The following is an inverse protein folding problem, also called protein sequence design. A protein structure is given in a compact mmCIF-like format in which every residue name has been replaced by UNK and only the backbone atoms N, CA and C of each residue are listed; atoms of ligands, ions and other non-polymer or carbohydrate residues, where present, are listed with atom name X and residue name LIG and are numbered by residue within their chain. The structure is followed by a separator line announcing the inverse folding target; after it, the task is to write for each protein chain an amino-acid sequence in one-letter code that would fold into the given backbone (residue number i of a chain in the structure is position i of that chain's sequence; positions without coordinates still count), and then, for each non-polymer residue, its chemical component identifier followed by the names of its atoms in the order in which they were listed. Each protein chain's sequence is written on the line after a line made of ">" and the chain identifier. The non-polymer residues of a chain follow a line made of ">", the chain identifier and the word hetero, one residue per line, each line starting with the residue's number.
data_IF_170347454113
#
_entry.id   IF_170347454113
#
_cell.length_a   1.000
_cell.length_b   1.000
_cell.length_c   1.000
_cell.angle_alpha   90.00
_cell.angle_beta   90.00
_cell.angle_gamma   90.00
#
_symmetry.space_group_name_H-M   'P 1'
#
loop_
_entity.id
_entity.type
_entity.pdbx_description
1 polymer ?
#
# COMPACT_ATOMS: atom_id res chain seq x y z
N UNK A 1 29.33 0.94 2.71
CA UNK A 1 28.48 -0.53 2.21
C UNK A 1 28.35 -0.76 0.70
N UNK A 2 28.72 -1.68 0.50
CA UNK A 2 28.78 -2.26 -0.66
C UNK A 2 27.78 -3.37 -0.92
N UNK A 3 26.82 -3.42 -1.70
CA UNK A 3 26.37 -4.76 -2.67
C UNK A 3 26.70 -5.16 -3.66
N UNK A 4 27.57 -6.29 -3.79
CA UNK A 4 27.99 -6.60 -4.28
C UNK A 4 27.20 -7.63 -5.63
N UNK A 5 27.65 -8.05 -6.58
CA UNK A 5 27.56 -9.08 -8.12
C UNK A 5 26.25 -9.30 -8.04
N UNK A 6 25.31 -8.41 -7.82
CA UNK A 6 23.40 -8.76 -7.84
C UNK A 6 22.86 -8.85 -8.84
N UNK A 7 21.83 -8.92 -9.05
CA UNK A 7 20.65 -9.15 -9.92
C UNK A 7 19.60 -7.37 -9.98
N UNK A 8 20.19 -6.62 -10.22
CA UNK A 8 19.79 -5.02 -10.41
C UNK A 8 18.60 -5.13 -10.66
N UNK A 9 17.68 -4.87 -10.56
CA UNK A 9 15.98 -4.76 -11.19
C UNK A 9 16.30 -3.33 -11.34
N UNK A 10 16.03 -2.64 -12.92
CA UNK A 10 15.77 -1.43 -13.11
C UNK A 10 14.68 -1.45 -13.20
N UNK A 11 13.71 -0.08 -13.65
CA UNK A 11 12.38 -0.17 -14.03
C UNK A 11 12.38 -0.51 -15.09
N UNK A 12 13.02 -0.57 -16.25
CA UNK A 12 12.90 -1.37 -17.31
C UNK A 12 13.55 -2.44 -18.03
N UNK A 13 14.66 -2.93 -17.03
CA UNK A 13 15.16 -4.42 -17.28
C UNK A 13 15.71 -5.03 -15.96
N UNK A 14 16.87 -6.09 -15.98
CA UNK A 14 17.63 -6.45 -15.32
C UNK A 14 18.84 -6.90 -15.52
N UNK A 15 19.83 -6.22 -14.67
CA UNK A 15 21.49 -6.31 -15.16
C UNK A 15 22.29 -6.61 -13.77
N UNK A 16 23.27 -7.28 -14.46
CA UNK A 16 24.04 -7.74 -13.15
C UNK A 16 25.21 -6.57 -12.91
N UNK A 17 24.93 -5.95 -11.35
CA UNK A 17 26.18 -4.99 -11.26
C UNK A 17 26.13 -4.80 -9.61
N UNK A 18 26.81 -3.61 -9.25
CA UNK A 18 26.92 -3.53 -7.76
C UNK A 18 26.46 -2.55 -7.50
N UNK A 19 26.13 -2.21 -6.32
CA UNK A 19 25.34 -0.69 -5.28
C UNK A 19 26.58 -0.42 -4.41
N UNK A 20 27.51 0.92 -4.57
CA UNK A 20 27.73 1.71 -3.14
C UNK A 20 26.87 2.43 -2.79
N UNK A 21 26.71 2.10 -1.39
CA UNK A 21 25.43 2.98 -0.23
C UNK A 21 26.21 3.94 0.91
N UNK A 22 26.58 4.86 0.87
CA UNK A 22 26.77 5.99 1.50
C UNK A 22 25.52 7.05 2.02
N UNK A 23 25.48 7.48 3.21
CA UNK A 23 24.63 8.35 3.78
C UNK A 23 23.24 8.27 3.71
N UNK A 24 23.26 6.98 3.30
CA UNK A 24 21.84 6.27 3.28
C UNK A 24 21.37 6.41 2.19
N UNK A 25 21.92 6.97 1.07
CA UNK A 25 21.78 6.85 -0.59
C UNK A 25 22.39 5.86 -1.14
N UNK A 26 21.99 5.63 -2.49
CA UNK A 26 22.42 4.78 -3.50
C UNK A 26 23.67 5.92 -4.00
N UNK A 27 24.92 5.80 -3.46
CA UNK A 27 25.66 6.81 -3.75
C UNK A 27 26.27 6.25 -5.19
N UNK A 28 26.25 5.23 -5.62
CA UNK A 28 27.21 4.53 -6.88
C UNK A 28 26.35 3.57 -7.49
N UNK A 29 26.08 3.22 -8.73
CA UNK A 29 26.06 2.41 -9.55
C UNK A 29 27.00 1.43 -10.43
N UNK A 30 27.64 0.77 -9.99
CA UNK A 30 29.19 -0.45 -10.76
C UNK A 30 29.79 0.77 -9.97
N UNK A 31 30.57 0.77 -9.28
CA UNK A 31 31.29 1.53 -8.70
C UNK A 31 32.72 0.93 -9.03
N UNK A 32 34.12 1.54 -8.92
CA UNK A 32 35.33 0.62 -9.06
C UNK A 32 35.40 0.50 -7.44
N UNK A 33 35.44 -0.71 -7.56
CA UNK A 33 35.50 -1.74 -5.91
C UNK A 33 36.99 -0.88 -5.38
N UNK A 34 36.61 -0.03 -4.77
CA UNK A 34 37.77 -0.24 -3.42
C UNK A 34 37.42 -0.64 -2.34
N UNK A 35 38.39 -0.88 -1.10
CA UNK A 35 38.31 -1.47 0.26
C UNK A 35 36.98 -0.75 0.76
N UNK A 36 35.76 -1.36 0.84
CA UNK A 36 34.77 -1.02 1.92
C UNK A 36 34.68 -1.82 2.76
N UNK A 37 34.34 -1.39 4.05
CA UNK A 37 34.20 -1.73 5.60
C UNK A 37 33.41 -2.39 5.62
N UNK A 38 32.42 -3.08 4.50
CA UNK A 38 31.19 -3.20 5.03
C UNK A 38 30.78 -4.17 3.35
N UNK A 39 30.63 -5.35 3.35
CA UNK A 39 30.20 -5.62 1.94
C UNK A 39 29.50 -6.77 1.94
N UNK A 40 28.08 -7.16 1.09
CA UNK A 40 27.24 -7.77 1.15
C UNK A 40 27.21 -8.65 -0.46
N UNK A 41 27.52 -9.64 -0.31
CA UNK A 41 27.74 -10.59 -1.42
C UNK A 41 26.19 -11.34 -1.89
N UNK A 42 25.93 -10.47 -3.21
CA UNK A 42 24.56 -10.77 -4.09
C UNK A 42 24.21 -11.51 -5.18
N UNK A 43 25.80 -12.11 -5.21
CA UNK A 43 25.83 -13.12 -6.42
C UNK A 43 24.76 -14.14 -6.43
N UNK A 44 23.73 -14.75 -5.68
CA UNK A 44 23.04 -15.28 -6.26
C UNK A 44 21.52 -14.40 -6.13
N UNK A 45 21.65 -13.11 -5.73
CA UNK A 45 20.39 -12.66 -5.34
C UNK A 45 19.94 -11.64 -6.46
N UNK A 46 18.62 -11.08 -6.36
CA UNK A 46 17.90 -9.99 -7.24
C UNK A 46 18.00 -8.87 -5.85
N UNK A 47 18.45 -8.22 -6.33
CA UNK A 47 18.61 -6.53 -5.83
C UNK A 47 17.43 -5.41 -6.05
N UNK A 48 16.12 -4.86 -5.37
CA UNK A 48 15.37 -3.93 -5.89
C UNK A 48 15.13 -2.98 -5.24
N UNK A 49 14.06 -2.00 -6.11
CA UNK A 49 13.74 -1.05 -4.55
C UNK A 49 12.67 -1.77 -3.73
N UNK A 50 12.96 -1.13 -2.59
CA UNK A 50 12.03 -1.30 -1.28
C UNK A 50 10.34 -1.64 -1.73
N UNK A 51 9.85 -2.33 -1.12
CA UNK A 51 8.41 -2.34 -1.54
C UNK A 51 7.71 -1.28 -0.66
N UNK A 52 6.84 -0.66 -1.68
CA UNK A 52 5.57 0.51 -0.41
C UNK A 52 4.17 0.35 -0.56
N UNK A 53 4.23 -0.24 0.44
CA UNK A 53 2.51 -0.63 0.59
C UNK A 53 1.76 0.85 1.01
N UNK A 54 0.93 0.47 0.35
CA UNK A 54 -0.26 2.06 0.63
C UNK A 54 -1.51 1.57 1.36
N UNK A 55 -1.47 0.70 1.16
CA UNK A 55 -2.93 0.23 2.46
C UNK A 55 -2.62 -1.06 2.86
N UNK A 56 -2.80 -0.48 4.34
CA UNK A 56 -1.89 -1.61 5.46
C UNK A 56 -2.92 -1.30 6.52
N UNK A 57 -3.67 -2.02 7.32
CA UNK A 57 -4.16 -1.90 8.84
C UNK A 57 -3.66 -2.49 9.82
N UNK A 58 -2.57 -3.71 9.73
CA UNK A 58 -2.09 -4.19 10.51
C UNK A 58 -1.28 -5.01 10.53
N UNK A 59 -0.41 -5.86 11.18
CA UNK A 59 0.72 -6.84 11.33
C UNK A 59 1.04 -7.06 12.80
N UNK A 60 1.63 -8.70 12.79
CA UNK A 60 2.41 -9.14 14.18
C UNK A 60 1.39 -8.65 14.87
N UNK A 61 0.60 -8.52 15.28
CA UNK A 61 -0.97 -8.76 15.97
C UNK A 61 -1.34 -7.42 16.65
N UNK A 62 -0.63 -6.07 16.01
CA UNK A 62 -0.95 -4.98 16.04
C UNK A 62 -1.76 -4.09 14.94
N UNK A 63 -2.48 -2.99 15.34
CA UNK A 63 -3.51 -2.70 14.49
C UNK A 63 -3.20 -1.10 14.40
N UNK A 64 -3.06 -0.24 13.49
CA UNK A 64 -3.03 1.16 13.13
C UNK A 64 -4.12 1.54 13.88
N UNK A 65 -5.50 1.31 14.48
CA UNK A 65 -6.36 1.52 15.35
C UNK A 65 -6.29 1.67 16.91
N UNK A 66 -5.28 0.93 17.12
CA UNK A 66 -4.24 0.79 18.51
C UNK A 66 -3.87 2.20 19.09
N UNK A 67 -3.59 2.91 17.94
CA UNK A 67 -4.13 4.89 18.17
C UNK A 67 -2.11 5.22 18.71
N UNK A 68 -1.68 4.28 18.94
CA UNK A 68 -0.21 4.37 19.48
C UNK A 68 1.46 4.24 18.82
N UNK A 69 2.01 4.91 18.96
CA UNK A 69 3.67 4.57 18.31
C UNK A 69 3.93 3.05 18.15
N UNK A 70 4.04 2.77 19.85
CA UNK A 70 4.30 1.65 19.71
C UNK A 70 3.77 0.50 18.50
N UNK A 71 2.53 0.58 18.48
CA UNK A 71 1.96 -0.85 17.47
C UNK A 71 2.43 -0.53 16.03
N UNK A 72 2.27 0.87 15.59
CA UNK A 72 2.83 1.11 14.41
C UNK A 72 4.59 0.81 14.13
N UNK A 73 5.00 0.80 15.12
CA UNK A 73 6.92 0.75 15.23
C UNK A 73 6.60 -0.52 14.98
N UNK A 74 5.79 -1.95 16.07
CA UNK A 74 5.91 -3.36 15.24
C UNK A 74 5.27 -3.92 14.21
N UNK A 75 4.38 -3.03 13.82
CA UNK A 75 4.42 -3.13 12.33
C UNK A 75 5.05 -2.88 11.55
N UNK A 76 5.83 -2.14 11.40
CA UNK A 76 6.82 -1.42 10.62
C UNK A 76 7.97 -2.82 10.67
N UNK A 77 8.38 -3.05 11.56
CA UNK A 77 9.65 -4.19 11.82
C UNK A 77 9.27 -5.42 11.32
N UNK A 78 7.40 -5.72 11.29
CA UNK A 78 7.05 -7.15 11.06
C UNK A 78 7.14 -7.17 9.27
N UNK A 79 6.49 -5.86 9.22
CA UNK A 79 6.54 -5.59 7.45
C UNK A 79 7.78 -5.79 6.67
N UNK A 80 9.23 -5.33 7.11
CA UNK A 80 10.54 -5.06 7.03
C UNK A 80 11.13 -6.42 6.94
N UNK A 81 10.46 -7.58 7.58
CA UNK A 81 11.06 -8.55 6.93
C UNK A 81 10.84 -9.53 5.85
N UNK A 82 9.62 -8.74 5.46
CA UNK A 82 8.78 -8.67 3.96
C UNK A 82 9.40 -8.20 2.84
N UNK A 83 10.43 -7.19 3.14
CA UNK A 83 10.87 -6.49 1.78
C UNK A 83 9.84 -5.04 2.02
N UNK A 84 9.26 -4.44 2.79
CA UNK A 84 7.88 -3.41 2.72
C UNK A 84 9.26 -2.49 3.35
N UNK A 85 9.57 -1.58 2.77
CA UNK A 85 10.71 -0.57 3.47
C UNK A 85 9.77 1.20 3.36
N UNK A 86 8.98 1.00 3.35
CA UNK A 86 8.10 2.28 3.44
C UNK A 86 6.51 1.62 3.24
N UNK A 87 5.65 2.28 3.75
CA UNK A 87 4.46 2.41 3.87
C UNK A 87 3.01 3.48 4.53
N UNK A 88 2.20 3.37 4.25
CA UNK A 88 0.98 4.39 4.51
C UNK A 88 -0.17 3.45 6.20
N UNK A 89 0.42 3.39 6.97
CA UNK A 89 -0.62 3.04 7.93
C UNK A 89 -2.05 3.47 7.79
N UNK A 90 -3.31 2.22 7.33
CA UNK A 90 -4.35 2.71 7.25
C UNK A 90 -5.51 2.60 8.40
N UNK A 91 -6.32 3.59 8.61
CA UNK A 91 -7.72 3.72 9.71
C UNK A 91 -8.69 3.06 9.09
N UNK A 92 -9.08 1.99 9.80
CA UNK A 92 -10.93 2.28 9.83
C UNK A 92 -11.77 3.03 9.76
N UNK A 93 -12.84 2.99 9.62
CA UNK A 93 -14.02 3.37 9.67
C UNK A 93 -14.48 3.55 11.14
N UNK A 94 -14.50 4.15 12.37
CA UNK A 94 -14.47 4.17 13.69
C UNK A 94 -15.36 5.53 14.41
N UNK A 95 -15.09 5.77 15.45
CA UNK A 95 -15.35 6.93 15.82
C UNK A 95 -14.41 8.00 15.83
N UNK A 96 -14.36 9.47 15.59
CA UNK A 96 -13.78 10.31 15.26
C UNK A 96 -12.44 10.39 16.23
N UNK A 97 -13.03 10.05 17.26
CA UNK A 97 -11.85 10.21 18.50
C UNK A 97 -10.78 9.49 18.02
N UNK A 98 -11.43 7.89 17.49
CA UNK A 98 -10.22 7.05 17.31
C UNK A 98 -8.97 6.70 16.20
N UNK A 99 -10.22 7.55 14.94
CA UNK A 99 -9.42 7.92 14.25
C UNK A 99 -8.33 8.86 14.06
N UNK A 100 -8.63 10.07 14.82
CA UNK A 100 -8.03 11.16 15.21
C UNK A 100 -6.52 10.47 16.19
N UNK A 101 -6.86 9.74 17.00
CA UNK A 101 -5.52 9.31 18.30
C UNK A 101 -4.63 8.39 17.13
N UNK A 102 -5.44 7.64 15.71
CA UNK A 102 -4.40 6.77 15.21
C UNK A 102 -3.87 8.10 14.13
N UNK A 103 -4.58 9.35 14.01
CA UNK A 103 -3.46 9.86 12.91
C UNK A 103 -2.69 10.83 14.04
N UNK A 104 -2.56 11.30 14.87
CA UNK A 104 -1.60 11.74 15.77
C UNK A 104 -0.63 10.67 15.90
N UNK A 105 -1.24 9.38 16.42
CA UNK A 105 0.20 8.64 16.54
C UNK A 105 0.85 8.09 15.03
N UNK A 106 0.43 8.22 13.94
CA UNK A 106 0.92 8.12 12.27
C UNK A 106 1.73 9.51 12.03
N UNK A 107 1.55 10.51 12.70
CA UNK A 107 1.95 12.15 12.52
C UNK A 107 3.32 11.66 13.22
N UNK A 108 3.43 11.54 14.27
CA UNK A 108 4.54 10.91 15.36
C UNK A 108 5.54 10.00 14.49
N UNK A 109 4.98 9.03 14.10
CA UNK A 109 5.55 7.66 13.54
C UNK A 109 6.73 8.24 12.33
N UNK A 110 5.39 9.58 11.64
CA UNK A 110 6.30 9.93 10.30
C UNK A 110 7.35 11.29 10.58
N UNK A 111 7.48 11.93 11.56
CA UNK A 111 8.16 12.87 12.04
C UNK A 111 9.66 11.88 12.56
N UNK A 112 9.19 11.12 13.77
CA UNK A 112 10.36 10.66 14.28
C UNK A 112 10.90 9.01 13.97
N UNK A 113 10.58 8.32 12.91
CA UNK A 113 11.07 7.45 12.04
C UNK A 113 10.46 6.44 13.02
N UNK A 114 10.55 5.11 12.51
CA UNK A 114 10.36 3.69 12.87
C UNK A 114 12.03 3.05 13.06
N UNK A 115 11.75 1.85 13.49
CA UNK A 115 12.25 0.62 13.15
C UNK A 115 13.21 -0.23 12.58
N UNK A 116 11.48 -0.14 12.05
CA UNK A 116 11.27 -1.04 10.43
C UNK A 116 11.47 -0.27 8.97
N UNK A 117 10.53 -0.24 8.06
CA UNK A 117 9.52 0.20 7.81
C UNK A 117 9.55 1.92 7.77
N UNK A 118 9.87 2.84 6.75
CA UNK A 118 9.71 4.01 6.96
C UNK A 118 7.97 4.32 6.69
N UNK A 119 7.46 5.24 7.87
CA UNK A 119 6.06 5.86 7.85
C UNK A 119 6.21 6.87 6.83
N UNK A 120 5.50 6.73 5.97
CA UNK A 120 5.89 8.10 4.54
C UNK A 120 4.08 9.02 4.90
N UNK A 121 3.15 8.68 5.30
CA UNK A 121 1.97 9.18 5.45
C UNK A 121 0.99 8.37 5.63
N UNK A 122 -0.43 8.41 6.08
CA UNK A 122 -1.43 7.83 6.47
C UNK A 122 -2.42 7.49 5.68
N UNK A 123 -2.89 6.91 4.89
CA UNK A 123 -4.05 6.43 4.34
C UNK A 123 -5.74 6.02 5.07
N UNK A 124 -6.66 7.28 5.11
CA UNK A 124 -7.66 7.24 5.98
C UNK A 124 -9.01 6.15 5.13
N UNK A 125 -8.85 5.48 5.56
CA UNK A 125 -9.94 4.16 5.12
C UNK A 125 -11.54 4.25 5.47
N UNK A 126 -12.32 5.58 4.72
CA UNK A 126 -13.25 6.19 5.67
C UNK A 126 -13.21 6.91 6.44
N UNK A 127 -14.22 7.53 7.35
CA UNK A 127 -14.93 6.75 7.21
C UNK A 127 -16.17 7.72 6.21
N UNK A 128 -16.10 8.44 5.13
CA UNK A 128 -17.03 8.95 4.20
C UNK A 128 -17.57 7.80 2.90
N UNK A 129 -17.61 6.59 3.55
CA UNK A 129 -18.31 5.54 2.74
C UNK A 129 -19.25 5.21 2.41
N UNK A 130 -19.86 4.50 1.41
CA UNK A 130 -21.62 4.07 1.44
C UNK A 130 -21.67 3.35 2.29
N UNK A 131 -23.00 3.48 3.05
CA UNK A 131 -23.44 2.34 3.72
C UNK A 131 -23.88 0.96 2.88
N UNK A 132 -24.07 1.10 1.77
CA UNK A 132 -24.24 0.11 0.76
C UNK A 132 -23.34 -0.71 0.58
N UNK A 133 -22.04 -0.71 0.49
CA UNK A 133 -20.78 -1.00 0.62
C UNK A 133 -19.85 -1.25 1.74
N UNK A 134 -19.92 -1.32 2.40
CA UNK A 134 -19.44 -0.48 3.58
C UNK A 134 -18.21 -2.23 4.11
N UNK A 135 -18.07 -3.14 3.17
CA UNK A 135 -17.24 -4.75 3.82
C UNK A 135 -17.34 -5.03 4.76
N UNK A 136 -16.06 -4.88 5.46
CA UNK A 136 -15.48 -4.68 6.77
C UNK A 136 -15.56 -3.51 7.61
N UNK A 137 -16.34 -2.78 7.23
CA UNK A 137 -16.32 -1.07 8.04
C UNK A 137 -17.48 -1.64 8.77
N UNK A 138 -17.05 -0.50 10.06
CA UNK A 138 -18.33 -0.57 10.68
C UNK A 138 -18.95 0.51 10.88
N UNK A 139 -20.54 0.31 10.21
CA UNK A 139 -21.95 0.85 9.68
C UNK A 139 -21.82 1.94 11.00
N UNK A 140 -21.90 1.87 12.07
CA UNK A 140 -22.17 2.67 13.28
C UNK A 140 -21.08 4.19 13.48
N UNK A 141 -20.01 3.95 12.56
CA UNK A 141 -18.93 5.24 12.50
C UNK A 141 -18.90 5.83 11.07
N UNK A 142 -20.04 5.80 9.76
CA UNK A 142 -20.07 5.82 8.61
C UNK A 142 -20.45 7.77 9.20
N UNK A 143 -19.60 8.49 8.37
CA UNK A 143 -20.13 9.99 8.24
C UNK A 143 -20.34 10.31 7.00
N UNK A 144 -21.14 11.47 7.15
CA UNK A 144 -21.53 12.39 5.74
C UNK A 144 -20.49 13.45 4.96
N UNK A 145 -19.47 12.99 4.10
CA UNK A 145 -18.16 13.63 3.99
C UNK A 145 -18.68 14.74 3.85
N UNK A 146 -17.79 15.83 4.58
CA UNK A 146 -17.70 17.04 4.56
C UNK A 146 -16.05 17.48 5.26
N UNK A 147 -15.72 18.89 4.49
CA UNK A 147 -14.36 19.77 4.92
C UNK A 147 -14.55 19.48 6.61
N UNK A 148 -15.41 19.50 7.11
CA UNK A 148 -15.42 20.36 8.38
C UNK A 148 -15.05 19.01 9.62
N UNK A 149 -15.93 17.63 9.15
CA UNK A 149 -15.16 16.50 9.99
C UNK A 149 -14.40 15.93 9.66
N UNK A 150 -13.38 15.99 7.98
CA UNK A 150 -12.23 16.31 7.72
C UNK A 150 -11.05 16.54 8.60
N UNK A 151 -11.21 18.18 8.63
CA UNK A 151 -10.58 19.00 9.50
C UNK A 151 -10.89 18.57 11.07
N UNK A 152 -11.87 17.99 11.59
CA UNK A 152 -11.74 17.44 13.09
C UNK A 152 -11.03 16.05 13.16
N UNK A 153 -11.34 15.41 12.64
CA UNK A 153 -10.88 14.50 11.98
C UNK A 153 -8.71 14.45 12.46
N UNK A 154 -8.56 15.23 11.80
CA UNK A 154 -7.29 15.47 11.04
C UNK A 154 -6.32 16.15 11.88
N UNK A 155 -7.04 17.09 12.86
CA UNK A 155 -6.65 18.38 13.43
C UNK A 155 -5.37 19.20 13.07
N UNK A 156 -4.42 19.10 13.40
CA UNK A 156 -2.75 19.80 13.24
C UNK A 156 -1.94 18.72 12.47
N UNK A 157 -2.85 17.79 12.19
CA UNK A 157 -1.65 16.82 11.65
C UNK A 157 -2.22 16.69 10.05
N UNK A 158 -2.79 17.33 8.77
CA UNK A 158 -3.29 17.29 7.61
C UNK A 158 -1.73 16.82 6.81
N UNK A 159 -0.47 16.98 7.26
CA UNK A 159 0.54 16.99 6.30
C UNK A 159 0.93 15.72 6.75
N UNK A 160 0.12 14.94 7.26
CA UNK A 160 0.54 13.06 7.81
C UNK A 160 -0.53 12.20 6.54
N UNK A 161 -1.43 13.06 6.04
CA UNK A 161 -2.44 12.42 5.83
C UNK A 161 -1.79 12.51 3.77
N UNK A 162 -1.78 11.27 3.56
CA UNK A 162 -1.15 10.98 1.94
C UNK A 162 -2.47 10.55 1.09
N UNK A 163 -3.26 9.96 1.59
CA UNK A 163 -4.37 9.32 0.60
C UNK A 163 -5.89 9.17 1.87
N UNK A 164 -7.58 9.22 1.25
CA UNK A 164 -7.96 9.04 1.59
C UNK A 164 -9.44 8.03 1.00
N UNK A 165 -9.70 7.30 1.36
CA UNK A 165 -10.36 6.55 0.38
C UNK A 165 -12.29 7.08 0.77
N UNK A 166 -12.63 7.31 -0.29
CA UNK A 166 -14.71 7.51 -0.13
C UNK A 166 -15.73 7.57 -1.11
N UNK A 167 -16.62 7.50 -1.05
CA UNK A 167 -17.51 7.41 -1.94
C UNK A 167 -18.18 8.39 -2.47
N UNK A 168 -17.93 8.29 -3.74
CA UNK A 168 -18.09 9.89 -4.45
C UNK A 168 -19.54 10.27 -4.57
N UNK A 169 -20.49 9.61 -4.54
CA UNK A 169 -22.16 9.68 -5.10
C UNK A 169 -22.52 10.08 -3.42
N UNK A 170 -21.59 10.03 -2.39
CA UNK A 170 -22.32 10.34 -1.07
C UNK A 170 -22.57 12.27 -1.37
N UNK A 171 -23.69 12.84 -1.34
CA UNK A 171 -23.74 14.25 -0.75
C UNK A 171 -22.16 14.85 -0.12
N UNK A 172 -22.11 15.68 -0.85
CA UNK A 172 -20.28 16.87 -0.05
C UNK A 172 -19.72 15.77 -0.03
N UNK A 173 -19.38 14.68 -0.95
CA UNK A 173 -18.24 14.39 -1.90
C UNK A 173 -17.67 15.35 -2.38
N UNK A 174 -18.18 15.61 -3.17
CA UNK A 174 -17.28 16.58 -4.37
C UNK A 174 -17.09 17.92 -3.87
N UNK A 175 -17.31 18.41 -2.81
CA UNK A 175 -16.65 19.59 -2.31
C UNK A 175 -15.35 18.67 -1.43
N UNK A 176 -15.69 18.10 -0.85
CA UNK A 176 -14.27 17.19 0.00
C UNK A 176 -13.46 16.81 -0.74
N UNK A 177 -14.11 16.48 -1.85
CA UNK A 177 -12.83 15.45 -2.89
C UNK A 177 -11.85 17.10 -3.68
N UNK A 178 -12.55 18.08 -3.88
CA UNK A 178 -11.99 19.04 -4.35
C UNK A 178 -11.17 19.54 -3.77
N UNK A 179 -11.58 19.91 -2.02
CA UNK A 179 -10.60 20.38 -0.63
C UNK A 179 -9.33 19.56 -1.06
N UNK A 180 -9.42 17.97 -1.02
CA UNK A 180 -8.79 16.96 -0.58
C UNK A 180 -7.54 17.50 -1.99
N UNK A 181 -7.82 17.41 -2.74
CA UNK A 181 -6.75 17.73 -4.39
C UNK A 181 -6.26 19.04 -3.98
N UNK A 182 -6.63 19.72 -3.40
CA UNK A 182 -6.06 21.67 -3.54
C UNK A 182 -4.97 21.21 -2.31
N UNK A 183 -5.04 20.55 -1.10
CA UNK A 183 -4.68 20.20 0.19
C UNK A 183 -3.28 19.45 -0.23
N UNK A 184 -3.69 18.83 -1.77
CA UNK A 184 -2.42 17.82 -2.18
C UNK A 184 -2.71 16.33 -1.29
N UNK A 185 -3.33 16.04 -1.09
CA UNK A 185 -4.31 14.87 -0.55
C UNK A 185 -4.42 13.87 -1.67
N UNK A 186 -4.06 12.55 -1.56
CA UNK A 186 -4.84 11.91 -2.68
C UNK A 186 -6.44 11.11 -2.49
N UNK A 187 -6.85 11.87 -3.43
CA UNK A 187 -8.95 10.97 -2.75
C UNK A 187 -8.49 10.06 -3.40
N UNK A 188 -9.06 8.56 -3.39
CA UNK A 188 -9.46 7.49 -3.60
C UNK A 188 -10.66 6.86 -3.43
N UNK A 189 -11.30 6.42 -4.47
CA UNK A 189 -12.33 6.11 -4.83
C UNK A 189 -12.71 4.35 -4.72
N UNK A 190 -12.99 4.34 -3.20
CA UNK A 190 -13.31 2.93 -2.71
C UNK A 190 -14.56 2.53 -1.66
N UNK A 191 -14.83 1.59 -1.34
CA UNK A 191 -16.39 1.44 -0.22
C UNK A 191 -17.69 2.14 -1.09
N UNK A 192 -17.81 1.79 -2.43
CA UNK A 192 -19.22 3.02 -3.17
C UNK A 192 -19.97 2.51 -3.83
N UNK A 193 -20.91 2.65 -4.06
CA UNK A 193 -21.98 1.76 -4.18
C UNK A 193 -22.09 3.29 -5.91
N UNK A 194 -21.62 3.54 -6.16
CA UNK A 194 -21.37 4.67 -7.46
C UNK A 194 -22.03 3.75 -8.41
N UNK A 195 -22.77 4.26 -9.22
CA UNK A 195 -22.65 4.30 -10.23
C UNK A 195 -21.74 4.71 -11.43
N UNK A 196 -21.02 4.51 -13.02
CA UNK A 196 -20.21 4.77 -13.80
C UNK A 196 -20.53 6.24 -13.86
N UNK A 197 -21.50 7.03 -14.33
CA UNK A 197 -21.22 8.61 -14.50
C UNK A 197 -20.98 9.48 -13.28
N UNK A 198 -21.62 8.87 -12.08
CA UNK A 198 -21.19 9.48 -10.52
C UNK A 198 -19.64 9.04 -10.14
N UNK A 199 -18.95 7.58 -10.63
CA UNK A 199 -17.96 7.72 -10.53
C UNK A 199 -16.62 8.82 -11.48
N UNK A 200 -17.29 8.83 -12.78
CA UNK A 200 -16.56 9.89 -13.59
C UNK A 200 -16.98 11.35 -13.29
N UNK A 201 -18.14 11.44 -12.44
CA UNK A 201 -18.20 13.03 -11.62
C UNK A 201 -16.94 12.87 -10.84
N UNK A 202 -16.90 12.10 -9.91
CA UNK A 202 -16.18 12.20 -8.60
C UNK A 202 -14.32 12.18 -9.20
N UNK A 203 -13.82 11.54 -10.56
CA UNK A 203 -12.72 11.61 -10.88
C UNK A 203 -12.62 12.93 -11.79
N UNK A 204 -13.77 13.89 -12.13
CA UNK A 204 -13.89 15.73 -12.87
C UNK A 204 -13.27 16.10 -11.52
N UNK A 205 -13.90 15.64 -10.23
CA UNK A 205 -13.78 16.86 -9.46
C UNK A 205 -12.12 16.78 -8.56
N UNK A 206 -11.62 15.35 -9.16
CA UNK A 206 -10.39 15.34 -8.50
C UNK A 206 -9.65 13.78 -8.14
N UNK A 207 -10.77 12.71 -8.23
CA UNK A 207 -10.44 11.31 -7.62
C UNK A 207 -9.30 10.81 -8.66
N UNK A 208 -8.22 10.51 -8.02
CA UNK A 208 -7.38 9.77 -9.52
C UNK A 208 -6.81 8.41 -8.92
N UNK A 209 -6.91 8.10 -8.30
CA UNK A 209 -6.62 6.49 -7.71
C UNK A 209 -8.23 6.07 -6.97
N UNK A 210 -8.17 4.98 -7.16
CA UNK A 210 -9.02 3.56 -6.63
C UNK A 210 -8.47 2.29 -5.79
N UNK A 211 -9.26 2.26 -4.48
CA UNK A 211 -8.99 1.56 -3.30
C UNK A 211 -9.01 0.08 -4.11
N UNK A 212 -8.35 -0.70 -3.32
CA UNK A 212 -8.60 -2.46 -3.55
C UNK A 212 -9.68 -2.91 -4.80
N UNK A 213 -9.33 -2.76 -5.90
CA UNK A 213 -10.43 -3.02 -7.25
C UNK A 213 -11.33 -4.22 -6.94
N UNK A 214 -12.17 -4.30 -7.90
CA UNK A 214 -13.27 -5.35 -7.57
C UNK A 214 -14.27 -5.40 -6.13
N UNK A 215 -13.41 -5.23 -4.54
CA UNK A 215 -14.07 -5.14 -3.75
C UNK A 215 -14.80 -3.90 -3.03
N UNK A 216 -15.74 -4.59 -2.35
CA UNK A 216 -16.39 -3.04 -1.98
C UNK A 216 -16.92 -1.81 -3.02
N UNK A 217 -16.93 -2.23 -3.93
CA UNK A 217 -17.82 -1.55 -5.13
C UNK A 217 -18.64 -1.80 -6.67
N UNK A 218 -19.14 -1.58 -7.33
CA UNK A 218 -19.89 -1.59 -8.23
C UNK A 218 -19.17 -2.48 -9.35
N UNK A 219 -19.88 -3.63 -9.56
CA UNK A 219 -19.06 -4.25 -10.63
C UNK A 219 -19.51 -3.84 -11.98
N UNK A 220 -18.50 -4.44 -13.03
CA UNK A 220 -18.48 -4.09 -14.87
C UNK A 220 -19.84 -5.17 -14.74
N UNK A 221 -20.43 -4.47 -15.52
CA UNK A 221 -21.54 -4.88 -16.24
C UNK A 221 -21.89 -4.24 -17.74
N UNK A 222 -21.59 -4.99 -18.72
CA UNK A 222 -21.68 -4.03 -20.30
C UNK A 222 -22.65 -2.86 -20.59
N UNK A 223 -23.82 -3.08 -19.66
CA UNK A 223 -24.98 -1.86 -19.77
C UNK A 223 -24.73 -0.82 -18.97
N UNK A 224 -24.55 -1.21 -17.25
CA UNK A 224 -24.08 -0.15 -16.56
C UNK A 224 -22.86 -0.68 -15.46
N UNK A 225 -21.53 0.01 -16.53
CA UNK A 225 -20.16 -0.41 -15.86
C UNK A 225 -19.72 0.11 -15.09
N UNK A 226 -20.52 0.46 -13.99
CA UNK A 226 -19.99 0.78 -12.59
C UNK A 226 -18.95 1.03 -12.39
N UNK A 227 -18.65 1.55 -10.69
CA UNK A 227 -16.92 1.70 -10.59
C UNK A 227 -15.62 1.07 -11.62
N UNK A 228 -16.38 -0.04 -11.44
CA UNK A 228 -14.63 -0.88 -12.34
C UNK A 228 -15.04 -0.97 -13.75
N UNK A 229 -15.99 -0.13 -14.10
CA UNK A 229 -15.72 0.75 -15.90
C UNK A 229 -15.88 1.51 -15.81
N UNK A 230 -16.05 2.70 -14.82
CA UNK A 230 -14.88 4.13 -14.35
C UNK A 230 -13.54 3.53 -14.59
N UNK A 231 -13.06 2.85 -13.59
CA UNK A 231 -11.65 2.78 -13.83
C UNK A 231 -11.12 1.93 -14.68
N UNK A 232 -11.59 1.40 -15.39
CA UNK A 232 -10.70 0.53 -16.56
C UNK A 232 -11.01 1.82 -17.57
N UNK A 233 -11.95 2.70 -17.77
CA UNK A 233 -12.21 3.92 -19.10
C UNK A 233 -11.52 4.87 -18.74
N UNK A 234 -10.78 4.92 -17.83
CA UNK A 234 -9.76 5.98 -17.11
C UNK A 234 -8.54 6.14 -16.89
N UNK A 235 -7.74 7.31 -16.66
CA UNK A 235 -5.94 7.10 -16.12
C UNK A 235 -5.78 7.13 -15.13
N UNK A 236 -6.95 6.72 -14.27
CA UNK A 236 -6.67 6.55 -12.73
C UNK A 236 -5.69 5.28 -12.34
N UNK A 237 -5.27 5.71 -11.24
CA UNK A 237 -4.27 4.20 -10.83
C UNK A 237 -5.27 3.24 -9.84
N UNK A 238 -5.14 2.52 -9.57
CA UNK A 238 -5.78 1.23 -8.76
C UNK A 238 -4.84 0.36 -8.06
N UNK A 239 -5.76 -0.32 -6.36
CA UNK A 239 -4.92 -0.99 -6.10
C UNK A 239 -5.57 -2.53 -6.75
N UNK A 240 -4.51 -3.60 -6.01
CA UNK A 240 -5.27 -4.85 -6.09
C UNK A 240 -4.80 -5.75 -5.24
N UNK A 241 -5.57 -6.14 -4.27
CA UNK A 241 -4.46 -7.25 -3.43
C UNK A 241 -4.45 -8.62 -4.24
N UNK A 242 -3.60 -9.28 -4.23
CA UNK A 242 -3.06 -10.10 -5.02
C UNK A 242 -2.82 -11.50 -4.45
N UNK A 243 -3.50 -11.91 -3.07
CA UNK A 243 -4.04 -13.12 -2.68
C UNK A 243 -4.64 -14.48 -3.24
N UNK A 244 -4.87 -14.32 -4.80
CA UNK A 244 -6.10 -15.37 -5.11
C UNK A 244 -7.15 -15.41 -4.52
N UNK A 245 -7.52 -14.78 -3.47
CA UNK A 245 -8.75 -14.96 -2.45
C UNK A 245 -9.45 -13.91 -2.70
N UNK A 246 -8.98 -12.80 -2.76
CA UNK A 246 -9.89 -11.15 -3.15
C UNK A 246 -9.75 -11.21 -4.66
N UNK A 247 -9.02 -11.82 -5.29
CA UNK A 247 -9.06 -11.49 -7.30
C UNK A 247 -8.83 -12.50 -7.53
N UNK A 248 -9.30 -13.64 -8.43
CA UNK A 248 -9.06 -14.57 -9.01
C UNK A 248 -7.78 -14.14 -10.04
N UNK A 249 -6.67 -14.65 -10.17
CA UNK A 249 -5.91 -14.61 -11.15
C UNK A 249 -5.94 -14.38 -12.35
N UNK A 250 -7.07 -15.35 -13.02
CA UNK A 250 -7.71 -14.69 -14.18
C UNK A 250 -7.98 -13.28 -14.36
N UNK A 251 -9.00 -12.83 -13.29
CA UNK A 251 -9.76 -11.62 -13.47
C UNK A 251 -8.27 -10.74 -13.09
N UNK A 252 -6.92 -11.02 -12.18
CA UNK A 252 -6.11 -10.45 -12.11
C UNK A 252 -5.50 -9.69 -13.69
N UNK A 253 -5.00 -11.13 -14.12
CA UNK A 253 -4.38 -10.81 -15.24
C UNK A 253 -5.33 -9.78 -16.55
N UNK A 254 -6.64 -10.32 -16.52
CA UNK A 254 -7.30 -9.35 -17.14
C UNK A 254 -7.31 -7.66 -17.14
N UNK A 255 -7.51 -7.39 -15.69
CA UNK A 255 -7.70 -6.14 -15.28
C UNK A 255 -5.81 -5.49 -15.45
N UNK A 256 -5.28 -6.35 -15.46
CA UNK A 256 -3.92 -5.62 -15.86
C UNK A 256 -3.45 -5.53 -17.33
N UNK A 257 -4.39 -6.27 -18.31
CA UNK A 257 -3.94 -6.18 -19.61
C UNK A 257 -4.90 -4.77 -20.19
N UNK A 258 -6.19 -4.54 -19.15
CA UNK A 258 -6.78 -3.29 -19.58
C UNK A 258 -6.53 -2.08 -18.90
N UNK A 259 -5.62 -2.34 -17.89
CA UNK A 259 -5.52 -1.03 -17.07
C UNK A 259 -3.91 -0.76 -17.22
N UNK A 260 -3.14 -1.75 -17.76
CA UNK A 260 -1.56 -1.67 -18.10
C UNK A 260 -1.05 -1.63 -16.34
N UNK A 261 0.05 -1.98 -16.51
CA UNK A 261 1.45 -2.34 -15.26
C UNK A 261 1.59 -0.86 -14.59
N UNK A 262 1.85 0.17 -15.11
CA UNK A 262 1.78 1.12 -14.66
C UNK A 262 1.05 2.27 -14.10
N UNK A 263 -0.43 1.80 -13.42
CA UNK A 263 -1.16 2.03 -13.63
C UNK A 263 -2.08 1.10 -12.67
N UNK A 264 -0.86 0.00 -12.03
CA UNK A 264 -1.92 -0.86 -10.65
C UNK A 264 -0.59 -1.00 -9.81
N UNK A 265 -1.50 -0.52 -8.04
CA UNK A 265 -0.42 -1.05 -7.46
C UNK A 265 -0.92 -2.45 -6.71
N UNK A 266 -0.14 -2.99 -6.30
CA UNK A 266 -0.16 -4.18 -5.33
C UNK A 266 -0.14 -3.33 -3.65
N UNK A 267 -1.08 -4.14 -3.21
CA UNK A 267 -0.79 -4.17 -2.01
C UNK A 267 -1.38 -4.81 -1.06
N UNK A 268 -1.61 -4.95 0.40
CA UNK A 268 -1.63 -5.83 1.36
C UNK A 268 -2.96 -5.80 1.82
N UNK A 269 -3.46 -4.77 1.98
CA UNK A 269 -5.08 -4.52 2.87
C UNK A 269 -4.85 -5.47 4.41
N UNK A 270 -3.50 -5.32 4.85
CA UNK A 270 -3.47 -6.76 5.57
C UNK A 270 -3.51 -6.22 6.81
N UNK A 271 -4.38 -7.18 8.03
CA UNK A 271 -5.13 -6.85 9.79
C UNK A 271 -3.64 -7.27 10.25
N UNK A 272 -4.06 -7.30 11.31
CA UNK A 272 -3.28 -7.74 13.00
C UNK A 272 -2.72 -9.03 12.73
N UNK A 273 -3.59 -10.15 12.21
CA UNK A 273 -3.18 -11.61 12.12
C UNK A 273 -2.32 -11.48 10.46
N UNK A 274 -1.90 -10.51 10.34
CA UNK A 274 -0.68 -10.66 8.75
C UNK A 274 0.41 -11.31 9.99
N UNK A 275 1.35 -12.43 9.28
CA UNK A 275 2.16 -12.98 9.97
C UNK A 275 1.72 -13.34 11.54
N UNK A 276 0.81 -14.04 12.07
CA UNK A 276 0.33 -14.67 12.93
C UNK A 276 -0.31 -15.91 12.56
N UNK A 277 -0.32 -16.65 13.42
CA UNK A 277 -0.99 -18.26 13.62
C UNK A 277 -2.70 -17.77 12.80
N UNK A 278 -3.24 -19.14 12.38
CA UNK A 278 -4.66 -19.06 12.25
C UNK A 278 -5.25 -18.99 13.34
N UNK A 279 -6.63 -17.75 13.90
CA UNK A 279 -7.64 -17.80 15.13
C UNK A 279 -8.13 -16.79 15.11
N UNK A 280 -8.51 -16.46 16.12
CA UNK A 280 -9.68 -15.13 16.51
C UNK A 280 -8.94 -14.14 16.53
N UNK A 281 -9.12 -12.84 15.67
CA UNK A 281 -8.16 -11.54 16.02
C UNK A 281 -9.80 -10.31 15.86
N UNK A 282 -9.39 -9.22 15.34
CA UNK A 282 -10.22 -7.85 15.68
C UNK A 282 -9.84 -7.30 14.21
N UNK A 283 -10.89 -6.42 13.69
CA UNK A 283 -10.36 -5.48 12.78
C UNK A 283 -11.58 -4.33 12.73
N UNK A 284 -10.84 -2.87 13.20
CA UNK A 284 -12.42 -2.13 13.42
C UNK A 284 -13.45 -2.38 14.53
N UNK A 285 -12.89 -3.18 15.03
CA UNK A 285 -13.81 -3.59 16.72
C UNK A 285 -14.53 -4.61 16.40
N UNK A 286 -14.28 -5.45 15.03
CA UNK A 286 -15.13 -6.43 14.51
C UNK A 286 -14.54 -7.71 14.48
N UNK A 287 -15.09 -8.89 15.20
CA UNK A 287 -14.54 -10.32 15.60
C UNK A 287 -14.25 -10.95 14.14
N UNK A 288 -13.25 -11.18 14.16
CA UNK A 288 -12.33 -12.14 12.74
C UNK A 288 -11.99 -13.58 12.98
N UNK A 289 -12.20 -14.14 12.08
CA UNK A 289 -11.58 -15.49 12.31
C UNK A 289 -10.75 -15.31 10.85
N UNK A 290 -9.48 -16.25 10.99
CA UNK A 290 -8.54 -16.17 10.06
C UNK A 290 -8.37 -17.89 9.93
N UNK A 291 -8.26 -17.90 8.98
CA UNK A 291 -8.78 -19.71 8.17
C UNK A 291 -8.07 -19.98 7.14
N UNK A 292 -6.79 -20.70 6.85
CA UNK A 292 -6.44 -21.13 5.81
C UNK A 292 -5.98 -19.83 5.15
N UNK A 293 -5.65 -18.93 5.77
CA UNK A 293 -4.89 -17.70 5.22
C UNK A 293 -5.72 -16.83 4.27
N UNK A 294 -7.06 -16.83 4.92
CA UNK A 294 -8.60 -16.12 4.70
C UNK A 294 -9.04 -15.45 5.79
N UNK A 295 -8.96 -13.81 6.22
CA UNK A 295 -9.52 -13.64 7.32
C UNK A 295 -10.85 -13.05 6.90
N UNK A 296 -12.16 -13.69 7.99
CA UNK A 296 -13.26 -13.21 7.22
C UNK A 296 -14.35 -13.03 8.60
N UNK A 297 -15.16 -12.24 8.43
CA UNK A 297 -16.07 -11.92 9.64
C UNK A 297 -16.71 -12.74 9.80
N UNK A 298 -17.96 -12.69 10.89
CA UNK A 298 -19.05 -13.97 11.04
C UNK A 298 -19.82 -14.30 9.85
N UNK A 299 -20.23 -13.02 9.03
CA UNK A 299 -20.91 -13.63 7.95
C UNK A 299 -20.64 -13.53 6.62
N UNK A 300 -19.17 -14.10 6.68
CA UNK A 300 -18.47 -14.61 5.36
C UNK A 300 -18.16 -13.60 4.82
N UNK A 301 -18.08 -12.40 5.06
CA UNK A 301 -17.72 -11.35 4.40
C UNK A 301 -16.00 -11.40 4.33
N UNK A 302 -14.78 -11.27 3.45
CA UNK A 302 -13.89 -10.73 4.30
C UNK A 302 -13.24 -9.50 4.43
N UNK A 303 -12.31 -9.88 5.79
CA UNK A 303 -12.13 -8.82 6.56
C UNK A 303 -10.35 -8.32 6.13
N UNK A 304 -9.84 -7.37 5.45
CA UNK A 304 -8.43 -7.20 5.31
C UNK A 304 -8.24 -8.47 4.56
N UNK A 305 -7.12 -8.80 4.46
CA UNK A 305 -6.14 -9.73 4.34
C UNK A 305 -5.00 -10.21 5.35
N UNK A 306 -4.00 -11.32 4.90
CA UNK A 306 -3.03 -11.72 5.85
C UNK A 306 -1.24 -11.96 4.94
N UNK A 307 -1.91 -11.35 3.83
CA UNK A 307 -1.29 -11.08 2.72
C UNK A 307 0.40 -10.14 2.96
N UNK A 308 1.80 -10.36 2.69
CA UNK A 308 2.77 -9.91 2.94
C UNK A 308 3.06 -9.05 1.26
N UNK A 309 3.23 -8.01 0.92
CA UNK A 309 4.03 -7.22 -0.34
C UNK A 309 4.74 -8.73 -1.30
N UNK A 310 5.79 -9.58 -0.51
CA UNK A 310 6.31 -10.06 -1.13
C UNK A 310 5.65 -11.24 -1.82
N UNK A 311 4.81 -12.00 -0.92
CA UNK A 311 3.69 -13.02 -1.14
C UNK A 311 3.01 -12.22 -2.16
N UNK A 312 2.36 -11.01 -2.46
CA UNK A 312 2.27 -10.81 -3.75
C UNK A 312 2.68 -10.30 -4.70
N UNK A 313 4.03 -9.96 -4.60
CA UNK A 313 5.17 -9.86 -5.95
C UNK A 313 4.95 -11.50 -6.34
N UNK A 314 5.72 -12.50 -5.66
CA UNK A 314 5.54 -13.46 -5.99
C UNK A 314 4.50 -13.96 -6.92
N UNK A 315 3.10 -13.80 -6.04
CA UNK A 315 1.79 -14.63 -6.70
C UNK A 315 1.39 -13.57 -7.75
N UNK A 316 1.49 -12.69 -8.17
CA UNK A 316 1.62 -12.16 -9.36
C UNK A 316 2.48 -11.93 -10.55
N UNK A 317 4.04 -12.32 -10.04
CA UNK A 317 5.12 -13.16 -11.06
C UNK A 317 4.84 -14.67 -11.32
N UNK A 318 4.32 -15.54 -10.45
CA UNK A 318 3.86 -16.86 -10.64
C UNK A 318 2.27 -17.06 -11.72
N UNK A 319 1.54 -16.52 -11.62
CA UNK A 319 0.92 -16.26 -11.91
C UNK A 319 -0.25 -15.50 -13.72
N UNK A 320 0.97 -14.73 -13.49
CA UNK A 320 0.83 -13.50 -15.10
C UNK A 320 1.84 -14.10 -15.84
N UNK A 321 1.92 -13.16 -17.05
CA UNK A 321 3.32 -13.14 -18.16
C UNK A 321 4.09 -12.06 -17.72
N UNK A 322 3.87 -11.23 -17.02
CA UNK A 322 5.15 -9.91 -16.68
C UNK A 322 5.85 -10.57 -16.13
N UNK A 323 6.97 -9.71 -16.70
CA UNK A 323 8.50 -9.49 -16.41
C UNK A 323 8.59 -8.93 -14.55
N UNK A 324 9.67 -9.34 -14.21
CA UNK A 324 9.89 -9.12 -12.80
C UNK A 324 10.23 -7.81 -12.39
N UNK A 325 10.55 -7.05 -13.28
CA UNK A 325 10.62 -5.81 -13.38
C UNK A 325 9.27 -5.00 -13.59
N UNK A 326 8.48 -5.44 -14.13
CA UNK A 326 7.55 -4.64 -14.04
C UNK A 326 6.53 -4.63 -12.78
N UNK A 327 6.52 -6.04 -12.30
CA UNK A 327 5.71 -6.33 -10.71
C UNK A 327 6.66 -5.96 -9.59
N UNK A 328 7.88 -5.63 -9.87
CA UNK A 328 8.39 -4.62 -8.76
C UNK A 328 7.90 -3.33 -8.90
N UNK A 329 7.74 -3.14 -10.12
CA UNK A 329 7.16 -1.75 -10.57
C UNK A 329 5.43 -1.51 -9.92
N UNK A 330 4.95 -2.28 -10.00
CA UNK A 330 3.64 -2.43 -9.30
C UNK A 330 4.05 -2.44 -7.68
N UNK A 331 4.82 -2.74 -7.08
CA UNK A 331 5.09 -2.95 -5.55
C UNK A 331 5.89 -1.97 -4.73
N UNK A 332 6.12 -0.95 -5.89
CA UNK A 332 7.54 0.06 -5.33
C UNK A 332 7.37 1.40 -6.16
N UNK A 333 7.93 1.29 -7.25
CA UNK A 333 7.69 2.84 -8.06
C UNK A 333 6.27 3.28 -8.28
N UNK A 334 4.78 2.79 -8.52
CA UNK A 334 3.95 3.13 -8.39
C UNK A 334 3.26 3.98 -7.34
N UNK A 335 3.79 2.75 -5.61
CA UNK A 335 3.06 3.27 -4.48
C UNK A 335 4.33 4.79 -4.34
N UNK A 336 5.34 4.50 -4.80
CA UNK A 336 6.18 6.11 -4.50
C UNK A 336 5.64 6.96 -5.19
N UNK A 337 5.02 6.93 -6.45
CA UNK A 337 4.12 7.99 -7.33
C UNK A 337 2.69 8.75 -6.61
N UNK A 338 2.32 7.87 -6.33
CA UNK A 338 0.89 7.95 -5.39
C UNK A 338 1.56 8.65 -4.09
N UNK A 339 2.10 8.44 -3.59
CA UNK A 339 2.51 9.05 -2.18
C UNK A 339 3.75 10.49 -2.71
N UNK A 340 3.80 10.85 -4.24
CA UNK A 340 4.34 11.81 -4.21
C UNK A 340 6.34 11.50 -3.71
N UNK A 341 6.68 10.84 -3.94
CA UNK A 341 7.89 10.45 -3.11
C UNK A 341 9.28 9.93 -4.70
N UNK A 342 8.08 9.83 -5.69
CA UNK A 342 9.03 9.02 -6.96
C UNK A 342 10.57 9.85 -7.14
N UNK A 343 10.33 11.02 -6.67
CA UNK A 343 11.69 11.62 -6.62
C UNK A 343 13.09 11.79 -5.54
N UNK A 344 12.41 10.34 -4.74
CA UNK A 344 13.70 9.56 -4.11
C UNK A 344 13.65 8.43 -4.04
N UNK A 345 12.12 7.49 -3.92
CA UNK A 345 12.18 6.41 -3.54
C UNK A 345 11.38 5.48 -4.97
N UNK A 346 11.80 3.75 -4.70
CA UNK A 346 10.79 3.37 -6.00
C UNK A 346 11.13 2.61 -7.02
N UNK A 347 12.90 3.76 -7.17
CA UNK A 347 13.57 2.85 -8.33
C UNK A 347 14.96 2.72 -7.76
N UNK A 348 15.90 2.35 -8.04
CA UNK A 348 17.34 2.21 -8.12
C UNK A 348 17.82 3.09 -9.14
N UNK A 349 18.37 3.83 -8.32
CA UNK A 349 18.47 4.99 -9.34
C UNK A 349 19.88 5.82 -8.31
N UNK A 350 21.32 6.47 -8.91
CA UNK A 350 21.78 7.14 -7.58
C UNK A 350 21.36 8.46 -7.15
N UNK A 351 21.59 8.52 -6.32
CA UNK A 351 20.91 9.85 -5.29
C UNK A 351 19.56 9.94 -4.36
N UNK A 352 18.74 8.75 -5.00
CA UNK A 352 17.61 7.87 -4.03
C UNK A 352 17.97 7.40 -2.64
N UNK A 353 17.10 7.34 -2.21
CA UNK A 353 17.67 6.90 -0.74
C UNK A 353 17.69 5.07 -1.04
N UNK A 354 18.61 4.57 -0.13
CA UNK A 354 19.20 3.15 -0.34
C UNK A 354 17.71 2.30 0.70
N UNK A 355 16.58 2.34 0.18
CA UNK A 355 15.62 1.19 0.60
C UNK A 355 15.90 0.82 -0.24
N UNK A 356 16.48 -1.07 -0.51
CA UNK A 356 16.51 -1.73 -1.02
C UNK A 356 15.77 -3.32 -0.20
N UNK A 357 15.51 -4.29 -1.25
CA UNK A 357 15.32 -5.19 -0.59
C UNK A 357 16.17 -6.50 -1.78
N UNK A 358 16.94 -7.58 -1.14
CA UNK A 358 17.65 -8.27 -1.66
C UNK A 358 16.58 -10.32 -1.45
N UNK A 359 16.20 -10.49 -2.43
CA UNK A 359 15.62 -11.56 -2.47
C UNK A 359 16.34 -12.77 -3.26
N UNK A 360 15.95 -14.01 -3.28
CA UNK A 360 16.36 -15.05 -3.80
C UNK A 360 15.54 -15.23 -5.55
N UNK A 361 15.88 -16.26 -6.41
CA UNK A 361 14.78 -16.43 -7.00
C UNK A 361 13.52 -16.95 -7.13
N UNK A 362 12.97 -17.39 -5.95
CA UNK A 362 11.93 -17.77 -5.35
C UNK A 362 11.26 -16.89 -4.41
N UNK A 363 11.65 -15.39 -4.98
CA UNK A 363 11.51 -13.99 -3.91
C UNK A 363 11.34 -14.47 -2.83
N UNK A 364 12.32 -14.93 -2.26
CA UNK A 364 12.52 -15.22 -0.77
C UNK A 364 12.97 -13.86 -0.04
N UNK A 365 12.50 -12.85 0.82
CA UNK A 365 13.85 -11.93 1.14
C UNK A 365 14.82 -12.44 1.97
N UNK A 366 16.06 -11.90 2.37
CA UNK A 366 17.04 -11.87 2.55
C UNK A 366 17.82 -10.89 3.36
N UNK A 367 17.45 -10.12 2.52
CA UNK A 367 17.87 -8.32 3.27
C UNK A 367 17.03 -7.58 3.17
N UNK A 368 16.37 -6.61 4.07
CA UNK A 368 15.56 -5.76 3.83
C UNK A 368 16.48 -4.14 4.10
N UNK A 369 17.24 -3.35 3.39
CA UNK A 369 17.24 -2.04 4.10
C UNK A 369 16.52 -0.70 3.87
N UNK A 370 16.50 0.20 5.15
CA UNK A 370 15.78 1.12 4.83
C UNK A 370 17.06 2.10 5.44
N UNK A 371 16.92 3.40 4.80
CA UNK A 371 17.53 4.17 4.66
C UNK A 371 19.38 4.03 4.47
N UNK A 372 19.66 2.95 3.69
CA UNK A 372 20.79 2.43 4.08
C UNK A 372 21.57 1.18 5.25
N UNK A 373 20.54 1.19 5.84
CA UNK A 373 20.41 0.78 7.52
C UNK A 373 19.99 -0.81 6.83
N UNK A 374 20.89 -2.06 7.61
CA UNK A 374 20.18 -2.99 7.17
C UNK A 374 18.79 -3.24 8.31
N UNK A 375 17.95 -3.48 8.39
CA UNK A 375 16.62 -3.65 9.18
C UNK A 375 16.19 -4.45 9.27
N UNK A 376 16.48 -5.65 8.26
CA UNK A 376 16.00 -6.92 8.67
C UNK A 376 17.45 -7.73 7.57
N UNK A 377 17.79 -9.18 8.05
CA UNK A 377 18.55 -10.22 7.37
C UNK A 377 18.04 -11.65 7.67
N UNK A 378 17.54 -12.22 7.25
CA UNK A 378 17.14 -13.88 6.82
C UNK A 378 18.18 -14.53 7.61
#
# INVERSE_FOLDING_TARGET
>A
MIIKDCNIIFTDKIEKGSILIEDGKIKKINPKIEESSYIIDGSSLYLSPGFIDVHIHGAGGHDTMDGNFESINEISKVIAKHGTTSFLPTTMTCSIEDIRKSVEAIAHAKKNGTEGANVIGAHLEGPFISPEMIGAQNPEHIQKPSIDTFKEIVNDNIDAITSITLAPEIDGAKELISYLKDNNITPSMGHTKAKYNEAIEGIKCGICHSTHLFNAMTSFHHREPGVVGAIFDTDITTETISDGIHINYASLRTAYKVKGTDKVLLVTDAMMACCMPDGNYSLGGQDVIVENGAARLKNGSLAGSVLTLDAAVKNVYNNTNYPLNEVINMASLNGAKLCKVDHRKGMIKEGYDADLVLFDENINVKYTLVNGKIVYSA
#
